data_IF_816595941261
#
_entry.id   IF_816595941261
#
_cell.length_a   1.000
_cell.length_b   1.000
_cell.length_c   1.000
_cell.angle_alpha   90.00
_cell.angle_beta   90.00
_cell.angle_gamma   90.00
#
_symmetry.space_group_name_H-M   'P 1'
#
loop_
_entity.id
_entity.type
_entity.pdbx_description
1 polymer ?
#
# COMPACT_ATOMS: atom_id res chain seq x y z
N UNK A 1 24.72 9.93 6.23
CA UNK A 1 25.16 9.51 4.80
C UNK A 1 23.30 10.62 4.23
N UNK A 2 23.55 11.71 3.57
CA UNK A 2 22.36 12.20 3.71
C UNK A 2 20.81 11.29 2.62
N UNK A 3 20.10 11.83 2.97
CA UNK A 3 18.93 10.73 1.82
C UNK A 3 19.01 11.65 0.57
N UNK A 4 19.15 10.58 -0.49
CA UNK A 4 18.99 11.61 -1.74
C UNK A 4 17.94 12.12 -2.00
N UNK A 5 18.34 12.95 -2.93
CA UNK A 5 17.30 13.81 -3.37
C UNK A 5 16.23 13.23 -4.41
N UNK A 6 15.75 12.80 -4.05
CA UNK A 6 14.90 11.88 -5.74
C UNK A 6 13.69 13.09 -5.90
N UNK A 7 13.97 13.23 -7.07
CA UNK A 7 12.96 13.99 -8.10
C UNK A 7 11.46 13.24 -8.43
N UNK A 8 10.49 13.88 -8.38
CA UNK A 8 9.34 13.79 -8.92
C UNK A 8 9.71 13.53 -10.76
N UNK A 9 8.53 12.61 -11.28
CA UNK A 9 8.70 12.61 -12.46
C UNK A 9 7.43 13.35 -12.98
N UNK A 10 7.49 14.33 -14.07
CA UNK A 10 6.79 15.35 -13.94
C UNK A 10 5.92 15.40 -15.05
N UNK A 11 6.20 13.81 -15.73
CA UNK A 11 5.46 13.39 -17.15
C UNK A 11 4.70 11.73 -16.76
N UNK A 12 4.50 11.80 -15.14
CA UNK A 12 3.73 10.92 -14.70
C UNK A 12 2.07 11.25 -15.78
N UNK A 13 2.10 9.25 -16.42
CA UNK A 13 0.48 9.31 -17.53
C UNK A 13 0.12 8.33 -17.37
N UNK A 14 0.74 7.26 -16.35
CA UNK A 14 -0.19 5.91 -16.02
C UNK A 14 -0.65 6.02 -14.61
N UNK A 15 -1.49 6.12 -14.63
CA UNK A 15 -2.26 6.24 -13.46
C UNK A 15 -3.02 4.90 -12.93
N UNK A 16 -3.20 4.28 -11.81
CA UNK A 16 -3.76 3.38 -11.27
C UNK A 16 -4.83 3.87 -10.31
N UNK A 17 -6.01 3.38 -11.00
CA UNK A 17 -7.47 3.08 -10.13
C UNK A 17 -7.00 2.62 -8.70
N UNK A 18 -7.47 2.97 -7.97
CA UNK A 18 -7.69 2.08 -6.47
C UNK A 18 -9.27 2.22 -5.62
N UNK A 19 -9.56 0.90 -5.80
CA UNK A 19 -10.70 0.70 -4.86
C UNK A 19 -10.49 0.01 -4.05
N UNK A 20 -10.89 0.51 -2.63
CA UNK A 20 -11.16 -0.16 -1.21
C UNK A 20 -12.53 -0.18 -1.10
N UNK A 21 -12.78 -1.60 -0.64
CA UNK A 21 -13.95 -1.69 -0.18
C UNK A 21 -14.10 -2.57 1.67
N UNK A 22 -15.33 -1.90 1.99
CA UNK A 22 -15.35 -2.66 3.44
C UNK A 22 -16.90 -3.56 3.22
N UNK A 23 -16.40 -4.84 3.76
CA UNK A 23 -17.67 -5.58 3.15
C UNK A 23 -18.37 -6.17 4.69
N UNK A 24 -19.42 -6.41 5.24
CA UNK A 24 -20.35 -6.88 6.65
C UNK A 24 -20.06 -5.97 7.73
N UNK A 25 -19.15 -5.02 7.67
CA UNK A 25 -18.27 -4.27 8.89
C UNK A 25 -19.60 -4.06 9.90
N UNK A 26 -18.70 -4.31 11.07
CA UNK A 26 -20.19 -3.79 12.42
C UNK A 26 -20.58 -2.58 12.59
N UNK A 27 -19.33 -1.70 12.25
CA UNK A 27 -19.96 0.09 12.26
C UNK A 27 -18.98 0.76 11.49
N UNK A 28 -18.65 2.11 11.63
CA UNK A 28 -17.62 2.76 10.80
C UNK A 28 -16.46 2.87 11.33
N UNK A 29 -15.29 3.39 10.34
CA UNK A 29 -13.92 3.09 10.82
C UNK A 29 -13.92 5.03 10.44
N UNK A 30 -12.80 5.06 11.65
CA UNK A 30 -12.40 6.57 12.24
C UNK A 30 -11.28 7.24 10.68
N UNK A 31 -11.13 6.10 10.06
CA UNK A 31 -10.21 6.94 8.64
C UNK A 31 -10.05 5.51 7.83
N UNK A 32 -10.35 5.81 6.43
CA UNK A 32 -9.51 4.65 5.60
C UNK A 32 -8.23 5.62 4.99
N UNK A 33 -7.30 4.79 5.12
CA UNK A 33 -6.12 5.15 4.45
C UNK A 33 -5.99 4.03 3.09
N UNK A 34 -5.20 4.92 2.10
CA UNK A 34 -4.34 4.28 1.07
C UNK A 34 -2.73 4.69 1.03
N UNK A 35 -1.76 3.60 0.43
CA UNK A 35 -0.42 3.96 0.63
C UNK A 35 0.09 3.14 -0.80
N UNK A 36 1.29 4.02 -2.03
CA UNK A 36 1.69 2.91 -2.66
C UNK A 36 3.08 3.01 -2.30
N UNK A 37 3.76 1.93 -2.12
CA UNK A 37 5.13 1.47 -1.61
C UNK A 37 6.20 1.56 -2.79
N UNK A 38 6.98 2.34 -3.07
CA UNK A 38 8.20 2.29 -4.18
C UNK A 38 9.24 2.10 -3.68
N UNK A 39 10.51 0.92 -4.30
CA UNK A 39 12.03 0.73 -3.88
C UNK A 39 12.55 1.15 -5.55
N UNK A 40 13.70 1.39 -5.15
CA UNK A 40 14.71 1.11 -6.32
C UNK A 40 15.11 -0.42 -6.21
N UNK A 41 15.21 -0.79 -7.74
CA UNK A 41 15.23 -2.21 -7.66
C UNK A 41 16.63 -2.66 -8.84
N UNK A 42 17.35 -2.13 -8.67
CA UNK A 42 18.89 -2.48 -8.55
C UNK A 42 19.82 -1.64 -7.87
N UNK A 43 19.90 -2.54 -7.14
CA UNK A 43 21.16 -2.00 -5.53
C UNK A 43 22.33 -1.53 -6.00
N UNK A 44 22.69 -2.28 -7.23
CA UNK A 44 23.94 -1.72 -7.73
C UNK A 44 24.22 -0.05 -8.05
N UNK A 45 23.13 0.88 -8.18
CA UNK A 45 23.54 1.97 -8.26
C UNK A 45 23.41 3.15 -6.93
N UNK A 46 23.08 2.30 -5.41
CA UNK A 46 23.37 2.48 -4.25
C UNK A 46 24.65 2.68 -3.66
N UNK A 47 25.25 3.06 -3.13
CA UNK A 47 26.54 2.82 -2.73
C UNK A 47 26.58 2.29 -1.17
N UNK A 48 27.65 1.63 -0.85
CA UNK A 48 27.91 0.59 -0.15
C UNK A 48 28.53 1.74 1.34
N UNK A 49 27.60 1.14 2.54
CA UNK A 49 28.12 1.94 4.21
C UNK A 49 29.34 2.13 4.04
N UNK A 50 30.32 2.75 4.51
CA UNK A 50 31.62 2.36 5.03
C UNK A 50 32.29 1.37 5.92
N UNK A 51 31.25 1.21 6.60
CA UNK A 51 32.00 0.08 7.88
C UNK A 51 30.79 -0.82 7.28
N UNK A 52 29.70 -1.20 7.28
CA UNK A 52 29.13 -2.47 7.19
C UNK A 52 29.59 -3.07 5.61
N UNK A 53 29.53 -2.27 4.61
CA UNK A 53 29.58 -2.66 2.98
C UNK A 53 28.13 -2.57 3.02
N UNK A 54 26.99 -2.85 3.55
CA UNK A 54 25.76 -2.83 3.09
C UNK A 54 24.96 -1.78 2.37
N UNK A 55 24.09 -1.99 1.50
CA UNK A 55 23.37 -0.98 0.61
C UNK A 55 22.42 -0.49 1.23
N UNK A 56 22.05 1.19 1.33
CA UNK A 56 20.61 1.38 2.28
C UNK A 56 20.06 1.63 0.89
N UNK A 57 18.93 0.30 0.30
CA UNK A 57 17.94 0.86 -0.63
C UNK A 57 16.92 1.91 -0.63
N UNK A 58 17.42 3.01 -1.66
CA UNK A 58 15.88 4.10 -1.18
C UNK A 58 14.67 3.44 -1.35
N UNK A 59 13.87 3.65 -0.55
CA UNK A 59 12.53 3.38 -0.83
C UNK A 59 11.74 4.82 -0.54
N UNK A 60 10.50 4.95 -1.03
CA UNK A 60 8.99 6.09 -0.48
C UNK A 60 7.92 5.10 -0.41
N UNK A 61 7.20 6.12 0.43
CA UNK A 61 5.72 5.52 0.71
C UNK A 61 5.07 6.72 0.42
N UNK A 62 4.17 6.79 -0.91
CA UNK A 62 3.22 8.04 -1.06
C UNK A 62 1.73 7.86 -0.98
N UNK A 63 0.85 8.43 -0.05
CA UNK A 63 -0.53 8.14 0.26
C UNK A 63 -1.07 8.65 -1.32
N UNK A 64 -1.97 7.91 -1.13
CA UNK A 64 -3.09 8.00 -2.35
C UNK A 64 -4.06 8.48 -1.32
N UNK A 65 -4.67 9.60 -2.13
CA UNK A 65 -5.72 10.34 -2.05
C UNK A 65 -6.91 9.61 -1.97
N UNK A 66 -7.76 8.67 -1.05
CA UNK A 66 -9.14 8.53 -0.98
C UNK A 66 -10.12 9.11 -1.16
N UNK A 67 -11.35 9.12 -1.71
CA UNK A 67 -12.45 10.24 -2.00
C UNK A 67 -13.56 9.17 -1.62
N UNK A 68 -14.47 8.64 -0.40
CA UNK A 68 -15.45 8.22 -0.08
C UNK A 68 -16.47 8.05 -1.17
N UNK A 69 -17.02 7.27 -1.81
CA UNK A 69 -18.11 6.84 -3.02
C UNK A 69 -19.17 6.65 -2.04
N UNK A 70 -19.29 6.05 -1.14
CA UNK A 70 -20.39 5.34 -0.14
C UNK A 70 -19.77 5.07 0.75
N UNK A 71 -20.87 4.35 1.84
CA UNK A 71 -20.48 4.36 3.15
C UNK A 71 -19.50 2.88 3.02
N UNK A 72 -19.38 2.50 2.09
CA UNK A 72 -18.68 0.77 1.95
C UNK A 72 -17.56 1.02 1.29
N UNK A 73 -17.68 2.15 0.47
CA UNK A 73 -16.33 2.48 -0.97
C UNK A 73 -15.63 3.38 -1.13
N UNK A 74 -14.52 3.43 -1.40
CA UNK A 74 -13.76 4.28 -1.35
C UNK A 74 -12.81 4.58 -2.28
N UNK A 75 -12.35 5.35 -3.32
CA UNK A 75 -11.72 5.46 -4.36
C UNK A 75 -10.22 6.03 -4.46
N UNK A 76 -9.33 5.95 -4.92
CA UNK A 76 -8.30 7.07 -5.61
C UNK A 76 -8.04 6.55 -6.55
N UNK A 77 -6.63 7.21 -7.06
CA UNK A 77 -5.49 7.45 -7.93
C UNK A 77 -4.26 7.90 -7.61
N UNK A 78 -3.26 6.84 -8.01
CA UNK A 78 -1.94 7.40 -8.14
C UNK A 78 -1.29 6.94 -9.58
N UNK A 79 0.09 7.59 -9.31
CA UNK A 79 0.90 7.24 -10.60
C UNK A 79 1.80 5.88 -10.62
N UNK A 80 2.07 5.28 -11.24
CA UNK A 80 2.83 3.82 -11.07
C UNK A 80 4.63 4.33 -11.24
N UNK A 81 4.45 5.75 -11.56
CA UNK A 81 6.20 5.97 -11.67
C UNK A 81 6.48 7.58 -11.16
N UNK A 82 5.99 7.69 -9.84
CA UNK A 82 5.87 9.00 -9.66
C UNK A 82 7.66 9.40 -9.53
N UNK A 83 8.54 8.71 -9.52
CA UNK A 83 9.78 9.86 -9.58
C UNK A 83 10.77 9.25 -10.87
N UNK A 84 11.43 10.17 -10.63
CA UNK A 84 12.45 10.55 -11.87
C UNK A 84 13.48 9.04 -11.62
N UNK A 85 13.64 8.09 -12.99
CA UNK A 85 14.94 7.50 -13.23
C UNK A 85 16.10 8.14 -13.23
N UNK A 86 17.31 8.37 -12.16
CA UNK A 86 18.09 9.46 -12.37
C UNK A 86 19.15 8.45 -11.31
N UNK A 87 20.70 8.82 -12.11
CA UNK A 87 21.66 8.34 -11.49
C UNK A 87 22.37 9.62 -9.94
N UNK A 88 21.38 9.33 -9.21
CA UNK A 88 21.68 10.07 -7.90
C UNK A 88 22.85 9.79 -7.18
N UNK A 89 23.57 9.02 -7.07
CA UNK A 89 24.83 8.36 -6.63
C UNK A 89 26.10 8.38 -7.36
N UNK A 90 25.93 9.05 -8.76
CA UNK A 90 27.50 8.11 -9.85
C UNK A 90 27.78 7.19 -9.95
N UNK A 91 26.71 6.27 -9.77
CA UNK A 91 27.46 5.21 -10.02
C UNK A 91 26.18 4.07 -11.03
N UNK A 92 25.31 4.44 -11.20
CA UNK A 92 24.62 4.63 -12.61
C UNK A 92 23.20 5.01 -12.61
N UNK A 93 22.33 4.81 -13.46
CA UNK A 93 20.58 4.99 -13.14
C UNK A 93 20.31 4.38 -11.93
N UNK A 94 19.95 4.66 -11.22
CA UNK A 94 18.56 3.91 -10.22
C UNK A 94 17.15 3.81 -10.79
N UNK A 95 16.48 2.75 -11.28
CA UNK A 95 15.43 2.14 -11.52
C UNK A 95 14.09 2.05 -10.53
N UNK A 96 13.15 3.36 -10.07
CA UNK A 96 11.95 2.73 -9.44
C UNK A 96 11.24 2.21 -10.21
N UNK A 97 10.32 1.63 -8.61
CA UNK A 97 9.02 0.54 -9.00
C UNK A 97 8.48 0.12 -7.85
N UNK A 98 6.98 0.48 -8.21
CA UNK A 98 5.68 0.39 -6.80
C UNK A 98 5.99 -1.21 -7.00
N UNK A 99 6.28 -1.37 -5.46
CA UNK A 99 6.31 -2.93 -4.85
C UNK A 99 5.34 -3.41 -4.04
N UNK A 100 4.22 -2.71 -3.38
CA UNK A 100 2.99 -3.00 -2.80
C UNK A 100 2.11 -1.69 -2.82
N UNK A 101 1.21 -1.96 -2.88
CA UNK A 101 -0.43 -1.24 -2.40
C UNK A 101 -0.68 -1.49 -1.21
N UNK A 102 -1.32 -0.55 0.06
CA UNK A 102 -1.51 -0.82 0.77
C UNK A 102 -2.80 -0.27 1.60
N UNK A 103 -4.10 -0.50 1.29
CA UNK A 103 -5.16 0.06 2.44
C UNK A 103 -5.40 -0.58 3.43
N UNK A 104 -6.13 0.69 4.57
CA UNK A 104 -6.09 0.06 5.61
C UNK A 104 -7.34 1.11 6.36
N UNK A 105 -7.79 -0.02 7.40
CA UNK A 105 -9.00 0.62 8.14
C UNK A 105 -8.76 1.34 9.45
N UNK A 106 -9.25 2.57 10.06
CA UNK A 106 -8.69 2.40 11.43
C UNK A 106 -9.73 1.95 12.41
N UNK A 107 -9.92 1.63 13.23
CA UNK A 107 -10.98 1.80 14.62
C UNK A 107 -10.41 1.98 15.76
N UNK A 108 -10.57 3.46 16.77
CA UNK A 108 -9.79 3.01 17.66
C UNK A 108 -7.88 3.51 17.87
N UNK A 109 -7.77 2.45 18.18
CA UNK A 109 -6.50 2.25 18.06
C UNK A 109 -6.01 1.06 17.48
N UNK A 110 -6.93 -0.06 16.38
CA UNK A 110 -6.48 -1.11 15.90
C UNK A 110 -6.52 -0.92 14.26
N UNK A 111 -6.18 -1.00 13.55
CA UNK A 111 -5.76 -0.94 12.09
C UNK A 111 -5.96 -1.92 11.55
N UNK A 112 -6.50 -2.14 10.53
CA UNK A 112 -7.02 -3.30 9.71
C UNK A 112 -6.18 -3.02 7.95
N UNK A 113 -5.56 -3.81 8.30
CA UNK A 113 -4.65 -3.35 6.79
C UNK A 113 -4.74 -5.16 5.78
N UNK A 114 -5.03 -4.17 4.67
CA UNK A 114 -4.40 -5.37 3.46
C UNK A 114 -3.89 -4.70 2.30
N UNK A 115 -2.08 -5.62 2.05
CA UNK A 115 -1.38 -5.15 1.40
C UNK A 115 -0.99 -5.93 0.12
N UNK A 116 -0.88 -5.38 -1.38
CA UNK A 116 -0.84 -6.08 -2.54
C UNK A 116 0.23 -5.86 -2.67
N UNK A 117 1.72 -7.33 -2.87
CA UNK A 117 2.40 -6.66 -3.76
C UNK A 117 2.15 -7.26 -5.35
N UNK A 118 3.24 -6.03 -5.53
CA UNK A 118 3.17 -6.04 -7.55
C UNK A 118 4.11 -7.20 -7.89
N UNK A 119 5.16 -7.58 -7.02
CA UNK A 119 6.07 -8.67 -7.75
C UNK A 119 6.69 -8.12 -8.73
N UNK A 120 6.63 -7.07 -9.15
CA UNK A 120 7.47 -5.77 -10.39
C UNK A 120 6.66 -6.24 -11.65
N UNK A 121 4.86 -6.78 -11.52
CA UNK A 121 4.38 -6.80 -12.38
C UNK A 121 3.41 -5.47 -12.78
N UNK A 122 2.52 -5.10 -13.72
CA UNK A 122 1.70 -4.00 -13.32
C UNK A 122 0.76 -3.87 -12.77
N UNK A 123 0.43 -3.23 -11.51
CA UNK A 123 -0.88 -3.65 -11.08
C UNK A 123 -2.23 -3.60 -11.13
N UNK A 124 -2.66 -5.16 -11.16
CA UNK A 124 -4.22 -5.42 -11.60
C UNK A 124 -4.52 -6.56 -10.43
N UNK A 125 -6.15 -6.37 -10.26
CA UNK A 125 -6.60 -7.63 -9.80
C UNK A 125 -7.19 -7.05 -8.32
N UNK A 126 -7.72 -7.93 -7.52
CA UNK A 126 -8.22 -7.69 -6.35
C UNK A 126 -7.61 -8.65 -4.93
N UNK A 127 -7.20 -8.09 -3.76
CA UNK A 127 -7.32 -8.92 -2.86
C UNK A 127 -8.32 -8.30 -1.73
N UNK A 128 -8.64 -9.61 -0.99
CA UNK A 128 -9.82 -9.39 0.04
C UNK A 128 -9.28 -10.04 1.16
N UNK A 129 -8.85 -9.53 2.15
CA UNK A 129 -8.93 -9.99 3.75
C UNK A 129 -10.14 -10.02 4.58
N UNK A 130 -10.15 -10.79 5.50
CA UNK A 130 -11.03 -11.22 6.02
C UNK A 130 -10.69 -11.14 7.73
N UNK A 131 -11.32 -10.53 9.00
CA UNK A 131 -11.23 -9.93 10.13
C UNK A 131 -12.13 -10.36 11.01
N UNK A 132 -12.16 -10.57 12.40
CA UNK A 132 -12.92 -10.97 13.38
C UNK A 132 -13.93 -9.40 13.23
N UNK A 133 -15.20 -9.54 13.20
CA UNK A 133 -16.01 -8.77 14.41
C UNK A 133 -15.54 -8.19 15.62
N UNK A 134 -15.28 -9.48 16.28
CA UNK A 134 -15.03 -9.36 17.69
C UNK A 134 -13.29 -8.23 17.75
N UNK A 135 -12.82 -8.24 16.79
CA UNK A 135 -11.70 -7.59 16.92
C UNK A 135 -11.71 -5.98 16.50
N UNK A 136 -12.73 -6.08 15.60
CA UNK A 136 -13.53 -4.78 15.45
C UNK A 136 -13.84 -3.90 16.90
N UNK A 137 -14.57 -4.89 17.72
CA UNK A 137 -15.66 -4.28 19.14
C UNK A 137 -14.55 -3.75 19.57
N UNK A 138 -13.51 -4.66 19.92
CA UNK A 138 -12.97 -4.61 21.03
C UNK A 138 -11.37 -3.63 20.60
N UNK A 139 -11.49 -2.76 19.69
CA UNK A 139 -10.42 -2.34 18.88
C UNK A 139 -9.51 -0.68 19.97
N UNK A 140 -8.89 -1.87 20.80
CA UNK A 140 -8.37 -0.58 22.11
C UNK A 140 -6.83 -0.76 22.31
N UNK A 141 -6.39 -1.47 21.51
CA UNK A 141 -5.16 -1.82 21.73
C UNK A 141 -4.34 -1.52 20.12
N UNK A 142 -3.13 -1.13 20.06
CA UNK A 142 -2.26 -0.86 19.14
C UNK A 142 -1.65 -1.53 18.56
N UNK A 143 -2.53 -1.95 17.31
CA UNK A 143 -2.31 -3.72 16.93
C UNK A 143 -2.78 -3.53 15.23
N UNK A 144 -1.64 -3.84 14.56
CA UNK A 144 -2.25 -3.89 13.39
C UNK A 144 -2.84 -5.05 12.55
N UNK A 145 -3.97 -5.54 12.57
CA UNK A 145 -4.31 -6.62 11.99
C UNK A 145 -4.59 -6.56 10.34
N UNK A 146 -3.70 -7.95 10.34
CA UNK A 146 -3.47 -8.28 8.26
C UNK A 146 -4.34 -9.33 8.33
N UNK A 147 -5.35 -9.99 9.15
CA UNK A 147 -7.04 -10.60 8.47
C UNK A 147 -5.74 -11.53 7.74
N UNK A 148 -6.60 -12.70 7.36
CA UNK A 148 -6.64 -13.41 6.33
C UNK A 148 -7.11 -13.27 5.03
N UNK A 149 -6.69 -13.95 4.00
CA UNK A 149 -7.32 -14.30 2.70
C UNK A 149 -8.08 -15.11 2.22
N UNK A 150 -8.08 -16.17 3.94
CA UNK A 150 -9.02 -17.66 3.72
C UNK A 150 -9.87 -17.10 4.94
N UNK A 151 -11.62 -16.72 4.61
CA UNK A 151 -12.70 -16.45 5.31
C UNK A 151 -12.53 -17.43 6.71
N UNK A 152 -12.29 -18.73 5.97
CA UNK A 152 -12.52 -19.94 7.43
C UNK A 152 -11.29 -19.86 8.35
N UNK A 153 -10.50 -19.12 8.24
CA UNK A 153 -9.45 -19.30 9.17
C UNK A 153 -9.59 -18.16 10.02
N UNK A 154 -11.13 -17.44 10.04
CA UNK A 154 -11.46 -16.72 11.05
C UNK A 154 -12.16 -18.02 12.15
N UNK A 155 -12.71 -17.65 13.58
CA UNK A 155 -12.42 -18.26 14.76
C UNK A 155 -14.14 -18.72 14.35
N UNK A 156 -15.20 -17.92 13.62
CA UNK A 156 -16.39 -17.90 13.34
C UNK A 156 -16.43 -17.45 12.35
N UNK A 157 -16.72 -18.14 11.22
CA UNK A 157 -16.25 -17.18 9.88
C UNK A 157 -17.71 -16.39 9.13
N UNK A 158 -19.08 -16.86 9.94
CA UNK A 158 -19.97 -15.74 9.85
C UNK A 158 -20.15 -14.43 10.95
N UNK A 159 -19.06 -14.56 11.69
CA UNK A 159 -18.71 -12.93 12.40
C UNK A 159 -17.50 -12.43 11.64
N UNK A 160 -17.03 -12.71 10.25
CA UNK A 160 -16.30 -12.02 9.99
C UNK A 160 -16.54 -10.96 8.77
N UNK A 161 -15.97 -9.56 8.58
CA UNK A 161 -15.90 -8.92 8.31
C UNK A 161 -14.91 -8.56 6.80
N UNK A 162 -14.91 -7.89 6.12
CA UNK A 162 -13.86 -7.77 4.70
C UNK A 162 -13.35 -6.44 4.59
N UNK A 163 -12.09 -6.45 4.06
CA UNK A 163 -10.86 -5.18 3.57
C UNK A 163 -11.32 -5.99 2.16
N UNK A 164 -11.33 -5.44 0.92
CA UNK A 164 -11.39 -5.36 -0.37
C UNK A 164 -9.89 -4.05 -0.74
N UNK A 165 -9.01 -4.65 -1.58
CA UNK A 165 -8.24 -3.61 -2.34
C UNK A 165 -7.98 -4.51 -3.40
N UNK A 166 -8.86 -3.61 -4.42
CA UNK A 166 -9.09 -3.52 -6.35
C UNK A 166 -8.02 -2.37 -7.29
N UNK A 167 -7.30 -3.34 -7.67
CA UNK A 167 -6.52 -2.04 -8.49
C UNK A 167 -6.48 -2.04 -9.95
N UNK A 168 -6.79 -1.55 -10.94
CA UNK A 168 -7.01 -1.36 -12.42
C UNK A 168 -6.34 -0.12 -13.13
N UNK A 169 -5.87 -0.14 -14.61
CA UNK A 169 -5.59 0.64 -15.18
C UNK A 169 -6.67 1.82 -14.91
N UNK A 170 -6.04 2.88 -14.96
CA UNK A 170 -7.16 3.85 -14.91
C UNK A 170 -7.80 4.42 -16.56
N UNK A 171 -8.92 4.21 -16.86
CA UNK A 171 -9.07 4.87 -18.27
C UNK A 171 -9.19 6.10 -18.58
N UNK A 172 -8.88 6.89 -19.36
CA UNK A 172 -9.11 8.14 -19.86
C UNK A 172 -10.19 8.64 -19.80
#
# INVERSE_FOLDING_TARGET
MEEPKVQLNPTTSNDISVLVRTGNTPGIFDNVLAFAQFRVTNPECVPKQPVSGARLIPHKRLPIELIKKDDATYSGQFALSPFLDEDYFGLGVCHWQLVSIEASAKRGRTTFSVDMYTQGKSPHGELVKYFSKSGYDSASDDFIDTGSTDKERIKDPSTAFSLALSLEESRP
#
